data_IF_858245815326
#
_entry.id   IF_858245815326
#
_cell.length_a   1.000
_cell.length_b   1.000
_cell.length_c   1.000
_cell.angle_alpha   90.00
_cell.angle_beta   90.00
_cell.angle_gamma   90.00
#
_symmetry.space_group_name_H-M   'P 1'
#
loop_
_entity.id
_entity.type
_entity.pdbx_description
1 polymer ?
#
# COMPACT_ATOMS: atom_id res chain seq x y z
N UNK A 1 -5.52 -5.16 -26.00
CA UNK A 1 -4.52 -5.92 -24.83
C UNK A 1 -3.68 -5.34 -24.85
N UNK A 2 -3.81 -4.20 -23.88
CA UNK A 2 -2.45 -3.22 -23.62
C UNK A 2 -1.54 -3.24 -23.64
N UNK A 3 -0.07 -3.39 -23.74
CA UNK A 3 1.39 -4.21 -23.76
C UNK A 3 1.91 -3.51 -22.41
N UNK A 4 1.21 -2.08 -22.15
CA UNK A 4 1.54 -1.40 -21.12
C UNK A 4 1.35 -1.92 -19.52
N UNK A 5 0.36 -2.48 -19.22
CA UNK A 5 0.24 -3.09 -18.29
C UNK A 5 0.96 -4.36 -17.56
N UNK A 6 1.61 -4.87 -18.83
CA UNK A 6 2.78 -6.25 -18.83
C UNK A 6 4.30 -5.63 -18.20
N UNK A 7 4.27 -4.17 -18.91
CA UNK A 7 6.05 -3.39 -18.44
C UNK A 7 5.29 -2.60 -17.17
N UNK A 8 4.75 -2.29 -17.00
CA UNK A 8 4.59 -2.32 -15.48
C UNK A 8 5.07 -2.93 -14.02
N UNK A 9 4.22 -4.54 -14.39
CA UNK A 9 4.72 -5.55 -13.24
C UNK A 9 6.25 -5.93 -13.77
N UNK A 10 6.77 -5.62 -14.43
CA UNK A 10 8.18 -6.66 -14.82
C UNK A 10 9.07 -5.45 -14.29
N UNK A 11 8.61 -4.07 -14.47
CA UNK A 11 9.31 -2.66 -13.91
C UNK A 11 9.46 -2.93 -12.50
N UNK A 12 8.36 -3.03 -11.66
CA UNK A 12 8.85 -3.24 -9.89
C UNK A 12 9.40 -4.93 -9.62
N UNK A 13 9.44 -5.96 -10.24
CA UNK A 13 10.15 -6.85 -10.41
C UNK A 13 11.53 -6.21 -10.48
N UNK A 14 12.09 -5.61 -11.10
CA UNK A 14 13.35 -5.69 -11.96
C UNK A 14 14.11 -4.70 -10.63
N UNK A 15 12.74 -3.47 -9.92
CA UNK A 15 13.65 -2.78 -9.38
C UNK A 15 14.01 -3.74 -7.76
N UNK A 16 12.91 -4.92 -7.64
CA UNK A 16 13.76 -5.48 -6.46
C UNK A 16 14.48 -6.58 -6.67
N UNK A 17 14.88 -6.83 -8.02
CA UNK A 17 16.03 -7.91 -8.37
C UNK A 17 17.59 -6.91 -8.55
N UNK A 18 17.52 -5.86 -8.20
CA UNK A 18 18.77 -5.63 -8.49
C UNK A 18 19.18 -4.78 -6.72
N UNK A 19 20.07 -5.59 -5.66
CA UNK A 19 20.78 -5.31 -5.43
C UNK A 19 21.08 -4.12 -3.91
N UNK A 20 19.58 -3.75 -3.48
CA UNK A 20 18.71 -3.14 -2.89
C UNK A 20 18.95 -4.14 -1.24
N UNK A 21 19.85 -4.31 -0.54
CA UNK A 21 19.15 -4.88 0.74
C UNK A 21 18.85 -3.89 1.42
N UNK A 22 17.30 -4.28 1.55
CA UNK A 22 16.59 -3.05 2.46
C UNK A 22 14.92 -3.69 2.20
N UNK A 23 14.45 -3.38 2.71
CA UNK A 23 12.59 -3.24 2.78
C UNK A 23 12.12 -2.28 2.00
N UNK A 24 11.13 -2.26 1.06
CA UNK A 24 10.06 -0.96 0.82
C UNK A 24 10.33 0.11 1.78
N UNK A 25 9.97 0.00 2.87
CA UNK A 25 10.16 0.78 4.19
C UNK A 25 11.17 1.26 4.26
N UNK A 26 12.58 0.59 3.85
CA UNK A 26 13.50 1.23 4.55
C UNK A 26 14.36 1.86 3.27
N UNK A 27 14.12 1.58 2.01
CA UNK A 27 14.14 1.84 0.77
C UNK A 27 13.10 3.28 0.84
N UNK A 28 12.43 3.60 1.90
CA UNK A 28 11.12 4.47 1.96
C UNK A 28 11.96 6.08 2.44
N UNK A 29 12.16 5.34 3.80
CA UNK A 29 12.94 6.13 4.87
C UNK A 29 14.38 6.74 4.26
N UNK A 30 14.98 6.22 3.85
CA UNK A 30 16.11 6.72 2.57
C UNK A 30 16.37 7.48 1.96
N UNK A 31 15.35 7.61 0.88
CA UNK A 31 14.93 8.32 -0.02
C UNK A 31 13.57 9.00 -1.01
N UNK A 32 13.38 9.89 -0.40
CA UNK A 32 12.98 11.05 -0.81
C UNK A 32 11.45 11.15 -0.96
N UNK A 33 10.82 10.51 0.01
CA UNK A 33 9.14 10.54 0.61
C UNK A 33 9.35 11.24 1.73
N UNK A 34 8.20 12.53 1.34
CA UNK A 34 7.90 13.11 2.82
C UNK A 34 6.94 12.86 3.07
N UNK A 35 6.43 12.95 4.52
CA UNK A 35 5.25 12.34 5.34
C UNK A 35 4.24 13.82 5.11
N UNK A 36 3.29 13.49 4.63
CA UNK A 36 1.74 14.53 4.76
C UNK A 36 1.36 14.11 5.48
N UNK A 37 -0.12 15.13 5.79
CA UNK A 37 -1.30 14.69 6.30
C UNK A 37 -1.98 14.30 5.53
N UNK A 38 -2.67 13.59 6.03
CA UNK A 38 -3.89 12.78 4.82
C UNK A 38 -4.96 12.81 4.42
N UNK A 39 -4.79 12.96 2.66
CA UNK A 39 -6.25 13.83 2.05
C UNK A 39 -7.39 13.45 2.90
N UNK A 40 -8.24 15.02 3.01
CA UNK A 40 -9.41 15.12 3.97
C UNK A 40 -10.36 14.13 2.81
N UNK A 41 -10.42 13.98 1.32
CA UNK A 41 -11.18 13.32 0.51
C UNK A 41 -10.97 11.51 0.98
N UNK A 42 -10.14 11.62 1.73
CA UNK A 42 -10.00 9.96 2.26
C UNK A 42 -9.80 9.63 3.24
N UNK A 43 -10.15 10.79 4.41
CA UNK A 43 -10.27 10.25 5.71
C UNK A 43 -11.77 10.39 5.91
N UNK A 44 -12.37 11.05 5.78
CA UNK A 44 -14.08 10.38 5.89
C UNK A 44 -14.32 9.68 5.54
N UNK A 45 -14.04 8.32 5.76
CA UNK A 45 -14.60 6.94 6.10
C UNK A 45 -15.36 6.70 6.81
N UNK A 46 -16.80 6.12 6.69
CA UNK A 46 -17.16 5.88 7.72
C UNK A 46 -17.06 4.25 8.26
N UNK A 47 -16.41 4.35 9.21
CA UNK A 47 -15.70 2.76 9.68
C UNK A 47 -14.94 3.06 11.16
N UNK A 48 -15.18 2.26 11.96
CA UNK A 48 -14.75 1.90 13.13
C UNK A 48 -13.13 0.86 12.97
N UNK A 49 -12.83 0.35 11.73
CA UNK A 49 -11.87 -0.79 11.45
C UNK A 49 -10.82 -0.87 11.90
N UNK A 50 -9.95 -1.87 12.70
CA UNK A 50 -8.64 -1.61 13.05
C UNK A 50 -7.67 -2.70 11.94
N UNK A 51 -6.59 -2.78 12.03
CA UNK A 51 -5.79 -4.47 11.80
C UNK A 51 -4.92 -4.32 13.13
N UNK A 52 -5.44 -5.39 13.89
CA UNK A 52 -4.40 -5.81 14.83
C UNK A 52 -3.27 -6.62 14.58
N UNK A 53 -3.38 -7.26 13.87
CA UNK A 53 -2.09 -8.04 12.81
C UNK A 53 -1.89 -7.76 11.30
N UNK A 54 -1.25 -7.33 10.87
CA UNK A 54 -0.77 -6.89 9.33
C UNK A 54 -1.65 -8.52 8.22
N UNK A 55 -1.23 -9.58 9.12
CA UNK A 55 -1.12 -11.26 8.63
C UNK A 55 -2.93 -11.20 8.32
N UNK A 56 -3.72 -10.45 9.11
CA UNK A 56 -5.26 -10.71 9.07
C UNK A 56 -5.80 -9.93 7.59
N UNK A 57 -5.01 -8.52 7.23
CA UNK A 57 -5.10 -8.19 6.00
C UNK A 57 -4.75 -9.39 4.96
N UNK A 58 -3.84 -9.86 4.79
CA UNK A 58 -3.27 -11.07 3.72
C UNK A 58 -4.44 -11.83 3.79
N UNK A 59 -5.17 -12.42 4.71
CA UNK A 59 -6.11 -13.70 4.61
C UNK A 59 -7.46 -12.95 4.35
N UNK A 60 -7.87 -11.71 4.44
CA UNK A 60 -9.36 -11.42 4.65
C UNK A 60 -9.74 -10.63 3.20
N UNK A 61 -8.40 -10.11 2.57
CA UNK A 61 -8.48 -9.35 1.18
C UNK A 61 -7.55 -9.93 -0.01
N UNK A 62 -7.73 -11.31 0.46
CA UNK A 62 -7.07 -12.18 -1.15
C UNK A 62 -8.35 -12.37 -2.20
N UNK A 63 -7.79 -11.95 -3.50
CA UNK A 63 -8.64 -12.53 -4.63
C UNK A 63 -8.18 -14.09 -5.32
N UNK A 64 -8.82 -15.26 -5.25
CA UNK A 64 -10.52 -15.05 -5.28
C UNK A 64 -10.65 -16.27 -4.22
N UNK A 65 -9.99 -16.88 -3.55
CA UNK A 65 -10.51 -17.21 -2.13
C UNK A 65 -10.22 -16.53 -0.83
N UNK A 66 -10.56 -15.48 -0.49
CA UNK A 66 -10.73 -14.66 0.75
C UNK A 66 -12.43 -14.43 1.13
N UNK A 67 -12.77 -14.28 2.24
CA UNK A 67 -14.13 -14.04 2.23
C UNK A 67 -15.23 -13.43 1.98
N UNK A 68 -14.53 -12.26 1.38
CA UNK A 68 -15.29 -11.11 0.93
C UNK A 68 -14.27 -10.62 -0.62
N UNK A 69 -14.71 -10.10 -1.57
CA UNK A 69 -14.27 -9.42 -2.79
C UNK A 69 -13.70 -8.24 -2.08
N UNK A 70 -12.22 -7.93 -2.64
CA UNK A 70 -11.25 -6.55 -1.87
C UNK A 70 -12.52 -5.65 -2.59
N UNK A 71 -12.38 -4.50 -1.94
CA UNK A 71 -13.05 -3.17 -2.28
C UNK A 71 -11.59 -2.53 -2.34
N UNK A 72 -11.10 -2.42 -3.58
CA UNK A 72 -10.06 -1.40 -3.90
C UNK A 72 -10.52 0.01 -4.08
N UNK A 73 -11.18 0.18 -3.37
CA UNK A 73 -11.62 1.87 -2.58
C UNK A 73 -10.75 1.89 -1.75
N UNK A 74 -9.92 3.45 -1.37
CA UNK A 74 -9.59 3.89 -0.65
C UNK A 74 -10.05 4.17 0.88
N UNK A 75 -11.14 4.44 0.62
CA UNK A 75 -12.37 4.81 1.72
C UNK A 75 -12.47 3.78 2.08
N UNK A 76 -13.22 2.96 1.22
CA UNK A 76 -13.70 1.02 1.45
C UNK A 76 -12.52 0.56 2.57
N UNK A 77 -11.40 0.67 2.02
CA UNK A 77 -10.22 0.17 2.82
C UNK A 77 -9.95 1.03 4.22
N UNK A 78 -9.60 1.97 4.22
CA UNK A 78 -9.77 2.84 5.57
C UNK A 78 -11.11 2.93 6.46
N UNK A 79 -12.08 2.56 6.04
CA UNK A 79 -13.67 2.02 7.05
C UNK A 79 -13.10 0.72 7.36
N UNK A 80 -12.84 0.00 6.81
CA UNK A 80 -12.48 -1.55 7.32
C UNK A 80 -11.15 -1.62 7.69
N UNK A 81 -9.93 -0.99 7.92
CA UNK A 81 -9.22 -1.25 8.20
C UNK A 81 -8.12 -0.14 9.21
N UNK A 82 -9.27 0.88 8.92
CA UNK A 82 -9.06 2.08 10.22
C UNK A 82 -8.11 3.03 9.52
N UNK A 83 -7.65 4.15 10.13
CA UNK A 83 -7.09 5.12 9.95
C UNK A 83 -5.66 4.47 9.11
N UNK A 84 -4.99 5.32 8.16
CA UNK A 84 -3.54 4.98 8.37
C UNK A 84 -2.50 5.74 9.15
N UNK A 85 -1.49 5.79 9.69
CA UNK A 85 -1.02 6.03 10.42
C UNK A 85 0.10 7.28 10.11
N UNK A 86 0.25 6.99 8.78
CA UNK A 86 1.13 8.05 7.41
C UNK A 86 0.96 8.46 6.26
N UNK A 87 0.79 9.06 5.58
CA UNK A 87 0.43 9.37 3.85
C UNK A 87 2.18 9.72 3.45
N UNK A 88 2.26 8.49 2.75
CA UNK A 88 3.92 9.26 1.79
C UNK A 88 3.78 9.42 0.85
N UNK A 89 3.91 10.77 0.54
CA UNK A 89 4.28 11.08 -0.71
C UNK A 89 5.33 11.61 -1.41
N UNK A 90 5.96 11.25 -2.67
CA UNK A 90 6.79 11.36 -3.90
C UNK A 90 7.02 12.75 -4.34
N UNK A 91 7.67 13.45 -4.49
CA UNK A 91 8.33 14.56 -5.08
C UNK A 91 8.16 14.26 -6.29
N UNK A 92 7.24 14.96 -7.52
CA UNK A 92 6.84 14.57 -8.59
C UNK A 92 8.05 13.98 -9.71
N UNK A 93 6.85 12.89 -10.18
CA UNK A 93 7.24 12.16 -10.88
C UNK A 93 6.25 11.42 -11.59
N UNK A 94 5.96 11.56 -13.19
CA UNK A 94 4.92 10.89 -14.00
C UNK A 94 5.26 9.28 -14.17
N UNK A 95 4.01 8.88 -13.07
CA UNK A 95 3.78 7.22 -12.75
C UNK A 95 4.26 6.81 -11.10
N UNK A 96 4.62 7.81 -10.18
CA UNK A 96 4.91 7.34 -9.07
C UNK A 96 3.57 7.32 -8.04
N UNK A 97 3.45 6.02 -7.43
CA UNK A 97 2.42 6.17 -6.43
C UNK A 97 2.73 6.73 -4.98
N UNK A 98 1.93 7.58 -4.50
CA UNK A 98 2.07 7.46 -3.13
C UNK A 98 1.21 6.58 -2.07
N UNK A 99 1.42 6.08 -0.69
CA UNK A 99 1.68 5.56 0.10
C UNK A 99 0.64 6.03 0.98
N UNK A 100 0.08 5.08 1.41
CA UNK A 100 -0.96 4.97 2.76
C UNK A 100 -0.01 3.76 3.80
N UNK A 101 0.41 4.28 4.93
CA UNK A 101 0.88 3.33 5.83
C UNK A 101 0.55 3.14 7.06
N UNK A 102 0.22 1.46 7.23
CA UNK A 102 0.17 1.07 8.40
C UNK A 102 0.88 0.55 9.17
N UNK A 103 1.92 1.08 9.88
CA UNK A 103 2.43 0.61 11.10
C UNK A 103 2.14 -0.01 12.07
N UNK A 104 2.22 -1.36 12.33
CA UNK A 104 1.50 -2.18 13.36
C UNK A 104 2.55 -3.09 14.20
N UNK A 105 2.60 -3.56 15.51
CA UNK A 105 3.76 -4.01 16.22
C UNK A 105 4.16 -5.53 15.15
N UNK A 106 3.38 -5.87 14.40
CA UNK A 106 4.15 -7.45 13.64
C UNK A 106 4.32 -7.20 11.98
N UNK A 107 4.46 -5.64 11.64
CA UNK A 107 4.76 -5.30 10.56
C UNK A 107 4.10 -4.17 9.82
N UNK A 108 4.51 -3.73 8.32
CA UNK A 108 4.30 -2.47 8.10
C UNK A 108 3.27 -3.06 6.97
N UNK A 109 1.95 -2.50 6.51
CA UNK A 109 1.03 -2.59 5.43
C UNK A 109 1.16 -1.21 4.60
N UNK A 110 1.69 -1.28 3.56
CA UNK A 110 1.64 0.04 2.60
C UNK A 110 0.30 -0.05 1.48
N UNK A 111 -0.31 0.50 1.66
CA UNK A 111 -1.38 0.73 0.47
C UNK A 111 -1.05 1.60 -0.48
N UNK A 112 -1.01 1.36 -2.01
CA UNK A 112 -0.47 1.80 -3.51
C UNK A 112 -1.67 2.76 -4.02
N UNK A 113 -1.52 4.31 -3.66
CA UNK A 113 -2.74 5.22 -3.86
C UNK A 113 -2.16 6.09 -4.73
N UNK A 114 -3.06 6.31 -5.64
CA UNK A 114 -2.71 7.59 -6.64
C UNK A 114 -2.90 9.07 -5.93
N UNK A 115 -2.00 9.62 -6.71
CA UNK A 115 -2.00 11.32 -6.23
C UNK A 115 -3.50 11.29 -5.94
N UNK A 116 -3.98 12.19 -4.87
CA UNK A 116 -5.21 12.88 -4.44
C UNK A 116 -5.70 14.08 -5.89
N UNK A 117 -6.88 13.80 -5.70
CA UNK A 117 -8.42 13.56 -5.77
C UNK A 117 -8.34 11.38 -5.77
N UNK A 118 -7.73 10.67 -6.34
CA UNK A 118 -8.10 9.57 -7.00
C UNK A 118 -8.37 8.81 -5.76
N UNK A 119 -9.09 7.79 -6.03
CA UNK A 119 -10.51 7.13 -5.35
C UNK A 119 -10.04 5.46 -4.96
N UNK A 120 -9.58 5.05 -6.40
CA UNK A 120 -8.99 3.49 -5.85
C UNK A 120 -7.58 3.29 -5.52
N UNK A 121 -7.01 2.46 -5.30
CA UNK A 121 -5.39 2.10 -5.03
C UNK A 121 -5.71 0.83 -5.76
N UNK A 122 -4.28 0.59 -6.43
CA UNK A 122 -3.12 -0.61 -7.15
C UNK A 122 -3.07 -1.92 -6.16
N UNK A 123 -2.60 -1.97 -5.24
CA UNK A 123 -2.28 -2.56 -4.12
C UNK A 123 -2.07 -2.70 -3.01
N UNK A 124 -1.66 -3.74 -1.99
CA UNK A 124 -1.35 -3.49 -0.60
C UNK A 124 -0.06 -4.50 -0.74
N UNK A 125 1.09 -4.38 -0.56
CA UNK A 125 2.71 -4.86 0.06
C UNK A 125 2.09 -4.98 1.35
N UNK A 126 2.48 -6.25 2.44
CA UNK A 126 2.46 -6.38 3.87
C UNK A 126 4.22 -6.98 3.74
N UNK A 127 4.78 -6.17 4.82
CA UNK A 127 5.90 -6.43 5.46
C UNK A 127 6.17 -6.76 6.46
N UNK A 128 7.09 -7.73 6.86
CA UNK A 128 7.34 -8.15 8.46
C UNK A 128 8.94 -7.35 9.02
N UNK A 129 8.33 -7.11 10.50
CA UNK A 129 9.44 -5.88 11.09
C UNK A 129 11.08 -6.11 10.48
N UNK A 130 11.61 -7.46 9.85
CA UNK A 130 12.11 -8.04 9.84
C UNK A 130 12.89 -7.28 8.12
N UNK A 131 11.68 -6.52 7.28
CA UNK A 131 11.95 -6.32 6.27
C UNK A 131 11.60 -7.14 4.92
N UNK A 132 11.03 -8.31 5.23
CA UNK A 132 10.68 -9.26 4.26
C UNK A 132 9.07 -8.89 4.12
N UNK A 133 9.11 -9.04 2.41
CA UNK A 133 7.54 -8.92 1.92
C UNK A 133 6.86 -10.51 2.40
N UNK A 134 6.03 -10.37 2.76
CA UNK A 134 5.02 -11.21 3.54
C UNK A 134 4.23 -11.55 1.98
N UNK A 135 3.37 -10.70 1.65
CA UNK A 135 1.98 -10.80 0.61
C UNK A 135 2.43 -9.90 0.19
N UNK A 136 2.30 -9.43 -1.54
CA UNK A 136 1.79 -8.57 -2.63
C UNK A 136 -0.03 -8.75 -3.12
N UNK A 137 -0.63 -7.89 -2.59
CA UNK A 137 -2.07 -8.14 -3.11
C UNK A 137 -2.51 -7.09 -4.35
N UNK A 138 -2.77 -7.64 -5.15
CA UNK A 138 -3.18 -6.80 -6.80
C UNK A 138 -4.63 -6.82 -7.72
#
# INVERSE_FOLDING_TARGET
MNLTSILCALLMVFVLNRGVKGSEPDFYRTRGYKVQPIPLEWSRANGSGTIPDVRDVAVDFRWPAGRAFGDFSIKGFIARYGMPDQYWVRERGKGDWDYLVYDRSEGILLVYVPKPPGAKFGAVAIWDRKGRLLDLIK
#
